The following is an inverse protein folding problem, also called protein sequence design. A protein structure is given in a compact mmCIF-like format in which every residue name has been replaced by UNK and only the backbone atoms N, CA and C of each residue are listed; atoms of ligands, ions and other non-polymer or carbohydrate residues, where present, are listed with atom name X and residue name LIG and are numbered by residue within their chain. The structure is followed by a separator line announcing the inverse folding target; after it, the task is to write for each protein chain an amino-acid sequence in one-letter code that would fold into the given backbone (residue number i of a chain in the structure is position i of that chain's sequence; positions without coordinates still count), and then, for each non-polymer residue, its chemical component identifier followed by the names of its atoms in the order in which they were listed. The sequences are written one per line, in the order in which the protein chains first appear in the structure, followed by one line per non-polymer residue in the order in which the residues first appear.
data_IF_822536837332
#
_entry.id   IF_822536837332
#
_cell.length_a   1.000
_cell.length_b   1.000
_cell.length_c   1.000
_cell.angle_alpha   90.00
_cell.angle_beta   90.00
_cell.angle_gamma   90.00
#
_symmetry.space_group_name_H-M   'P 1'
#
loop_
_entity.id
_entity.type
_entity.pdbx_description
1 polymer ?
#
# COMPACT_ATOMS: atom_id res chain seq x y z
N UNK A 1 -23.07 -5.71 7.60
CA UNK A 1 -21.78 -4.91 8.08
C UNK A 1 -20.67 -4.86 7.43
N UNK A 2 -20.39 -5.64 6.22
CA UNK A 2 -19.19 -5.35 5.47
C UNK A 2 -19.32 -3.83 4.71
N UNK A 3 -20.12 -3.90 4.18
CA UNK A 3 -20.33 -2.85 3.26
C UNK A 3 -20.20 -1.46 4.18
N UNK A 4 -20.79 -1.39 5.28
CA UNK A 4 -20.76 0.11 6.27
C UNK A 4 -18.78 0.11 6.37
N UNK A 5 -18.28 -0.93 6.49
CA UNK A 5 -16.61 -0.87 6.83
C UNK A 5 -16.11 -0.45 5.76
N UNK A 6 -16.31 -0.92 4.28
CA UNK A 6 -15.88 -0.56 3.42
C UNK A 6 -16.29 0.67 2.90
N UNK A 7 -16.92 1.40 3.21
CA UNK A 7 -17.22 2.94 3.05
C UNK A 7 -16.73 3.64 4.35
N UNK A 8 -16.16 2.84 5.48
CA UNK A 8 -15.65 3.87 6.52
C UNK A 8 -14.02 3.82 5.60
N UNK A 9 -13.66 2.67 5.60
CA UNK A 9 -12.43 2.69 4.96
C UNK A 9 -12.09 3.62 3.37
N UNK A 10 -13.20 3.51 2.31
CA UNK A 10 -12.88 4.48 1.20
C UNK A 10 -12.80 6.12 1.91
N UNK A 11 -13.75 6.18 2.44
CA UNK A 11 -13.82 7.73 3.50
C UNK A 11 -12.30 8.10 4.25
N UNK A 12 -11.96 7.16 4.72
CA UNK A 12 -10.14 7.26 5.55
C UNK A 12 -9.55 6.97 4.66
N UNK A 13 -9.56 6.60 3.43
CA UNK A 13 -8.61 6.41 2.10
C UNK A 13 -8.38 7.65 1.75
N UNK A 14 -9.82 8.62 1.40
CA UNK A 14 -10.01 9.67 0.73
C UNK A 14 -9.47 10.77 1.76
N UNK A 15 -9.86 11.02 2.88
CA UNK A 15 -8.96 11.70 3.78
C UNK A 15 -7.25 11.18 3.16
N UNK A 16 -6.92 10.32 3.16
CA UNK A 16 -5.64 10.22 3.12
C UNK A 16 -5.42 10.64 2.13
N UNK A 17 -5.86 10.33 0.74
CA UNK A 17 -5.73 11.18 -0.83
C UNK A 17 -5.34 12.60 -1.05
N UNK A 18 -6.49 13.08 0.04
CA UNK A 18 -6.81 14.71 0.12
C UNK A 18 -5.47 15.12 0.94
N UNK A 19 -5.36 14.68 1.84
CA UNK A 19 -4.18 14.76 2.99
C UNK A 19 -2.67 14.90 2.12
N UNK A 20 -2.13 13.46 1.22
CA UNK A 20 -1.04 13.55 0.33
C UNK A 20 -1.16 13.88 -0.54
N UNK A 21 -2.14 15.01 -1.07
CA UNK A 21 -2.31 15.76 -2.20
C UNK A 21 -1.99 17.17 -1.50
N UNK A 22 -2.53 17.27 -0.42
CA UNK A 22 -1.92 18.46 0.02
C UNK A 22 -0.48 18.70 0.03
N UNK A 23 0.24 17.53 0.82
CA UNK A 23 1.48 17.25 1.07
C UNK A 23 2.68 17.39 -0.22
N UNK A 24 2.12 16.80 -1.54
CA UNK A 24 2.51 16.56 -2.58
C UNK A 24 2.71 18.14 -3.13
N UNK A 25 1.62 18.77 -3.06
CA UNK A 25 1.58 20.53 -3.37
C UNK A 25 2.50 21.03 -2.91
N UNK A 26 2.81 21.07 -1.45
CA UNK A 26 3.77 21.99 -0.90
C UNK A 26 5.17 21.65 -1.16
N UNK A 27 5.54 20.10 -0.96
CA UNK A 27 6.40 19.46 -1.27
C UNK A 27 6.59 18.36 -2.63
N UNK A 28 6.89 18.88 -3.75
CA UNK A 28 6.60 18.08 -4.48
C UNK A 28 7.41 16.41 -4.47
N UNK A 29 7.54 15.66 -3.87
CA UNK A 29 8.07 14.45 -4.00
C UNK A 29 7.96 13.00 -4.63
N UNK A 30 8.72 12.38 -5.17
CA UNK A 30 8.76 11.23 -6.00
C UNK A 30 7.87 9.95 -4.42
N UNK A 31 8.34 10.28 -3.74
CA UNK A 31 7.85 9.30 -2.49
C UNK A 31 6.20 9.55 -2.18
N UNK A 32 6.06 10.91 -2.20
CA UNK A 32 4.81 10.95 -1.90
C UNK A 32 3.95 10.81 -3.11
N UNK A 33 4.19 10.87 -4.18
CA UNK A 33 3.53 10.76 -5.75
C UNK A 33 3.75 9.47 -5.74
N UNK A 34 4.49 8.37 -5.64
CA UNK A 34 4.22 6.83 -5.38
C UNK A 34 3.69 6.44 -4.45
N UNK A 35 3.30 7.37 -2.94
CA UNK A 35 2.47 6.78 -1.77
C UNK A 35 1.04 7.36 -2.28
N UNK A 36 0.62 8.54 -2.97
CA UNK A 36 -0.65 8.95 -3.47
C UNK A 36 -1.31 7.40 -4.58
N UNK A 37 -0.12 6.98 -5.42
CA UNK A 37 -0.55 5.61 -6.16
C UNK A 37 -0.94 4.47 -5.87
N UNK A 38 -0.63 4.31 -4.73
CA UNK A 38 -0.44 2.96 -4.02
C UNK A 38 -1.64 3.35 -3.14
N UNK A 39 -1.68 4.50 -2.33
CA UNK A 39 -3.03 4.84 -1.68
C UNK A 39 -4.33 4.75 -2.21
N UNK A 40 -4.37 4.96 -3.94
CA UNK A 40 -5.26 5.38 -4.78
C UNK A 40 -5.38 3.70 -5.44
N UNK A 41 -4.41 3.29 -5.17
CA UNK A 41 -5.46 2.03 -5.92
C UNK A 41 -5.99 1.03 -4.21
N UNK A 42 -5.59 1.60 -2.95
CA UNK A 42 -6.46 0.23 -2.33
C UNK A 42 -7.51 1.32 -2.23
N UNK A 43 -7.76 2.54 -2.18
CA UNK A 43 -9.07 3.55 -1.92
C UNK A 43 -9.84 2.78 -3.50
N UNK A 44 -9.14 2.48 -4.58
CA UNK A 44 -10.58 2.02 -5.32
C UNK A 44 -10.48 0.78 -5.00
N UNK A 45 -9.74 -0.22 -4.77
CA UNK A 45 -10.13 -1.59 -4.07
C UNK A 45 -11.57 -1.67 -3.41
N UNK A 46 -11.34 -1.10 -2.61
CA UNK A 46 -12.47 -0.42 -1.36
C UNK A 46 -13.75 0.23 -1.99
N UNK A 47 -13.56 0.97 -2.71
CA UNK A 47 -14.69 1.73 -3.45
C UNK A 47 -15.30 0.43 -4.27
N UNK A 48 -15.00 -0.46 -4.88
CA UNK A 48 -15.54 -0.94 -5.73
C UNK A 48 -16.08 -2.45 -5.00
N UNK A 49 -15.45 -2.53 -4.35
CA UNK A 49 -16.53 -3.48 -2.84
C UNK A 49 -17.46 -2.71 -2.22
N UNK A 50 -17.61 -1.35 -1.94
CA UNK A 50 -18.48 -0.88 -0.95
C UNK A 50 -19.68 -0.69 -2.40
N UNK A 51 -19.79 -0.61 -3.28
CA UNK A 51 -20.46 -0.52 -4.42
C UNK A 51 -21.03 -1.71 -4.94
N UNK A 52 -20.40 -2.68 -4.72
CA UNK A 52 -20.99 -4.30 -5.21
C UNK A 52 -22.62 -4.62 -4.71
N UNK A 53 -22.83 -4.08 -3.54
CA UNK A 53 -24.56 -4.63 -3.66
C UNK A 53 -25.20 -3.72 -4.15
N UNK A 54 -24.64 -2.15 -4.47
CA UNK A 54 -25.44 -1.60 -5.62
C UNK A 54 -25.54 -1.78 -6.52
N UNK A 55 -24.13 -2.45 -7.35
CA UNK A 55 -24.49 -2.58 -8.66
C UNK A 55 -24.73 -4.14 -8.87
N UNK A 56 -24.76 -4.79 -8.14
CA UNK A 56 -25.26 -6.30 -8.58
C UNK A 56 -24.02 -7.06 -9.23
N UNK A 57 -23.96 -8.19 -9.26
CA UNK A 57 -23.21 -8.98 -10.16
C UNK A 57 -23.79 -8.67 -12.06
N UNK A 58 -22.43 -8.33 -12.88
CA UNK A 58 -23.13 -7.97 -14.03
C UNK A 58 -21.77 -7.25 -14.77
N UNK A 59 -21.96 -6.52 -16.01
CA UNK A 59 -20.57 -6.58 -17.06
C UNK A 59 -19.98 -5.06 -16.41
N UNK A 60 -20.94 -4.31 -15.35
CA UNK A 60 -20.82 -2.87 -14.79
C UNK A 60 -19.47 -3.58 -13.73
N UNK A 61 -20.40 -4.34 -12.68
CA UNK A 61 -19.29 -4.77 -11.73
C UNK A 61 -17.99 -5.73 -12.20
N UNK A 62 -18.39 -6.31 -13.23
CA UNK A 62 -16.99 -7.07 -13.82
C UNK A 62 -15.98 -6.26 -14.35
N UNK A 63 -16.27 -5.19 -15.06
CA UNK A 63 -15.34 -3.76 -15.68
C UNK A 63 -14.68 -3.13 -14.75
N UNK A 64 -15.62 -2.80 -13.59
CA UNK A 64 -15.43 -1.89 -12.17
C UNK A 64 -14.23 -2.91 -11.49
N UNK A 65 -14.06 -4.40 -11.63
CA UNK A 65 -13.56 -5.08 -11.12
C UNK A 65 -12.38 -5.44 -11.07
N UNK A 66 -12.22 -5.49 -12.19
CA UNK A 66 -10.56 -5.81 -13.34
C UNK A 66 -9.54 -5.11 -12.53
N UNK A 67 -9.98 -3.53 -13.00
CA UNK A 67 -8.36 -2.47 -11.96
C UNK A 67 -8.29 -3.01 -11.08
N UNK A 68 -8.86 -3.51 -10.01
CA UNK A 68 -8.64 -3.70 -8.94
C UNK A 68 -7.62 -4.67 -8.99
N UNK A 69 -7.76 -5.40 -9.50
CA UNK A 69 -6.53 -7.14 -9.56
C UNK A 69 -5.09 -5.99 -10.36
N UNK A 70 -5.41 -5.62 -11.27
CA UNK A 70 -4.47 -4.33 -12.26
C UNK A 70 -3.52 -3.63 -11.82
N UNK A 71 -4.56 -3.06 -10.89
CA UNK A 71 -3.53 -1.54 -9.74
C UNK A 71 -2.47 -2.64 -8.46
N UNK A 72 -3.44 -3.90 -8.34
CA UNK A 72 -2.65 -4.33 -7.22
C UNK A 72 -1.81 -4.96 -7.65
N UNK A 73 -1.47 -5.41 -9.23
CA UNK A 73 0.18 -6.14 -9.27
C UNK A 73 0.69 -5.36 -10.07
N UNK A 74 0.04 -3.66 -10.38
CA UNK A 74 0.92 -2.98 -11.30
C UNK A 74 1.38 -1.54 -10.25
N UNK A 75 0.94 -1.09 -9.14
CA UNK A 75 0.94 -0.29 -8.33
C UNK A 75 1.96 -0.13 -6.84
N UNK A 76 1.40 -1.53 -6.31
CA UNK A 76 1.23 -1.96 -4.99
C UNK A 76 3.66 -1.92 -5.48
N UNK A 77 3.88 -2.47 -5.85
CA UNK A 77 5.46 -2.75 -6.34
C UNK A 77 5.99 -1.38 -5.79
N UNK A 78 5.42 -0.57 -6.53
CA UNK A 78 6.05 1.00 -6.26
C UNK A 78 6.13 1.46 -4.86
N UNK A 79 6.00 0.55 -3.82
CA UNK A 79 6.35 1.20 -2.46
C UNK A 79 7.32 1.03 -2.32
N UNK A 80 8.01 0.08 -2.51
CA UNK A 80 10.02 -0.33 -2.86
C UNK A 80 10.61 0.57 -2.86
N UNK A 81 10.13 1.47 -4.19
CA UNK A 81 11.01 2.99 -4.71
C UNK A 81 10.43 4.29 -3.91
N UNK A 82 9.53 3.88 -3.34
CA UNK A 82 9.01 5.47 -2.47
C UNK A 82 9.77 4.77 -1.22
N UNK A 83 9.67 3.64 -0.19
CA UNK A 83 10.57 3.54 0.62
C UNK A 83 12.18 3.50 0.34
N UNK A 84 12.25 3.56 -0.46
CA UNK A 84 14.31 4.28 -0.96
C UNK A 84 14.37 5.18 -1.41
N UNK A 85 13.53 6.23 -1.70
CA UNK A 85 13.16 7.26 -1.29
C UNK A 85 12.87 8.07 -0.38
N UNK A 86 12.21 7.52 0.57
CA UNK A 86 12.07 8.37 2.00
C UNK A 86 13.55 8.09 2.79
N UNK A 87 14.10 6.39 2.94
CA UNK A 87 14.84 6.48 3.71
C UNK A 87 16.94 7.44 2.99
N UNK A 88 16.28 7.66 1.65
CA UNK A 88 17.58 9.11 1.09
C UNK A 88 17.17 10.24 1.64
N UNK A 89 16.00 10.19 1.67
CA UNK A 89 15.61 11.88 2.04
C UNK A 89 15.42 11.91 3.65
N UNK A 90 15.50 10.82 4.35
CA UNK A 90 16.12 10.82 5.62
C UNK A 90 17.56 10.50 6.41
N UNK A 91 18.40 10.57 5.06
CA UNK A 91 19.52 10.85 5.53
C UNK A 91 20.18 9.44 5.57
N UNK A 92 19.73 8.38 5.04
CA UNK A 92 20.34 6.71 5.57
C UNK A 92 21.57 6.68 4.38
N UNK A 93 22.16 6.56 5.09
CA UNK A 93 24.08 5.93 4.36
C UNK A 93 23.43 4.98 2.87
N UNK A 94 22.88 4.00 3.31
CA UNK A 94 22.93 2.86 2.27
C UNK A 94 22.02 3.43 1.33
N UNK A 95 20.75 4.13 1.43
CA UNK A 95 20.31 4.73 0.64
C UNK A 95 20.63 6.24 -0.31
N UNK A 96 21.73 6.57 0.04
CA UNK A 96 22.57 7.77 -0.66
C UNK A 96 22.76 7.71 -2.37
N UNK A 97 23.81 6.17 -2.36
CA UNK A 97 23.88 6.11 -3.57
C UNK A 97 23.43 5.78 -5.07
N UNK A 98 23.46 6.28 -6.01
CA UNK A 98 22.66 6.18 -7.01
C UNK A 98 22.25 4.75 -7.47
N UNK A 99 23.34 3.99 -6.78
CA UNK A 99 22.58 2.33 -7.03
C UNK A 99 21.26 1.86 -6.58
N UNK A 100 21.63 2.29 -4.68
CA UNK A 100 20.21 2.15 -4.45
C UNK A 100 18.96 2.49 -5.12
N UNK A 101 18.65 3.49 -5.73
CA UNK A 101 17.66 4.12 -6.14
C UNK A 101 17.15 3.05 -7.40
N UNK A 102 18.52 3.10 -8.40
CA UNK A 102 18.49 1.94 -9.31
C UNK A 102 17.71 0.48 -8.79
N UNK A 103 18.79 0.26 -7.79
CA UNK A 103 17.92 -1.43 -7.03
C UNK A 103 16.92 -1.39 -6.70
N UNK A 104 16.63 -0.37 -6.15
CA UNK A 104 14.96 -0.37 -5.70
C UNK A 104 13.77 -0.39 -6.71
N UNK A 105 14.25 0.22 -8.19
CA UNK A 105 13.58 0.40 -9.30
C UNK A 105 13.30 -0.93 -9.94
N UNK A 106 14.68 -1.01 -10.01
CA UNK A 106 14.91 -2.98 -10.71
C UNK A 106 13.88 -3.82 -10.14
N UNK A 107 14.59 -3.67 -8.56
CA UNK A 107 13.14 -4.57 -7.50
C UNK A 107 12.04 -4.13 -7.94
N UNK A 108 11.44 -2.77 -8.17
CA UNK A 108 9.99 -2.81 -8.09
C UNK A 108 9.34 -3.35 -9.45
N UNK A 109 10.13 -3.23 -10.48
CA UNK A 109 9.78 -3.64 -12.08
C UNK A 109 9.89 -5.27 -11.87
N UNK A 110 11.10 -6.09 -11.26
CA UNK A 110 10.60 -7.11 -11.33
C UNK A 110 9.66 -8.18 -10.43
N UNK A 111 9.31 -7.26 -9.15
CA UNK A 111 7.91 -7.64 -8.73
C UNK A 111 7.02 -7.54 -9.13
N UNK A 112 6.66 -6.25 -10.13
CA UNK A 112 5.80 -5.98 -10.77
C UNK A 112 5.28 -7.16 -12.06
N UNK A 113 6.44 -7.55 -12.74
CA UNK A 113 6.34 -7.89 -13.54
C UNK A 113 6.53 -9.97 -13.08
N UNK A 114 6.44 -10.21 -11.89
CA UNK A 114 6.11 -10.98 -11.45
C UNK A 114 4.94 -11.26 -10.96
N UNK A 115 4.45 -10.71 -10.86
CA UNK A 115 2.54 -10.13 -10.09
C UNK A 115 1.91 -10.18 -11.54
N UNK A 116 2.32 -9.69 -12.76
CA UNK A 116 1.59 -9.86 -13.91
C UNK A 116 1.23 -11.47 -14.54
N UNK A 117 2.62 -11.87 -14.41
CA UNK A 117 2.83 -13.28 -15.36
C UNK A 117 2.47 -14.70 -14.32
N UNK A 118 2.02 -13.83 -12.75
CA UNK A 118 1.83 -15.46 -11.89
C UNK A 118 0.00 -15.13 -11.49
N UNK A 119 -0.68 -13.56 -11.90
CA UNK A 119 -1.95 -13.07 -11.19
C UNK A 119 -2.71 -12.73 -12.40
N UNK A 120 -2.16 -11.80 -13.43
CA UNK A 120 -3.22 -11.25 -14.70
C UNK A 120 -3.01 -12.37 -15.57
N UNK A 121 -2.11 -12.96 -16.43
CA UNK A 121 -2.24 -13.21 -17.25
C UNK A 121 -3.16 -14.81 -17.36
N UNK A 122 -3.65 -15.47 -16.12
CA UNK A 122 -4.28 -16.42 -15.85
C UNK A 122 -5.63 -15.90 -15.01
N UNK A 123 -5.88 -14.39 -14.98
CA UNK A 123 -6.70 -13.85 -14.28
C UNK A 123 -8.19 -14.75 -15.18
N UNK A 124 -8.94 -14.72 -14.34
CA UNK A 124 -10.38 -15.28 -14.67
C UNK A 124 -11.57 -14.64 -13.35
N UNK A 125 -12.25 -13.90 -13.34
CA UNK A 125 -13.07 -13.14 -12.58
C UNK A 125 -14.84 -13.43 -12.50
N UNK A 126 -14.73 -14.42 -11.35
CA UNK A 126 -16.00 -15.09 -10.96
C UNK A 126 -17.15 -13.82 -10.13
N UNK A 127 -18.35 -13.80 -10.22
CA UNK A 127 -19.16 -13.65 -9.41
C UNK A 127 -18.87 -14.17 -7.79
N UNK A 128 -18.76 -13.88 -6.86
CA UNK A 128 -19.13 -14.42 -5.92
C UNK A 128 -20.04 -13.51 -4.63
N UNK A 129 -20.70 -13.60 -3.56
CA UNK A 129 -21.03 -13.38 -2.18
C UNK A 129 -19.92 -13.60 -1.45
N UNK A 130 -19.51 -12.53 -0.63
CA UNK A 130 -18.54 -13.02 0.37
C UNK A 130 -18.92 -12.16 1.61
N UNK A 131 -19.22 -12.75 2.89
CA UNK A 131 -19.91 -11.07 3.87
C UNK A 131 -20.52 -10.87 3.90
N UNK A 132 -21.85 -11.04 2.85
CA UNK A 132 -22.68 -10.48 2.28
C UNK A 132 -22.63 -9.01 1.46
N UNK A 133 -21.19 -9.55 0.67
CA UNK A 133 -20.52 -8.00 -0.52
C UNK A 133 -20.88 -9.23 -1.71
N UNK A 134 -21.44 -8.84 -2.36
CA UNK A 134 -21.30 -8.98 -3.97
C UNK A 134 -19.99 -8.45 -5.02
N UNK A 135 -19.34 -9.29 -5.21
CA UNK A 135 -17.62 -8.81 -5.88
C UNK A 135 -17.37 -9.94 -6.48
N UNK A 136 -16.74 -9.14 -7.55
CA UNK A 136 -15.45 -10.46 -8.36
C UNK A 136 -14.50 -10.58 -7.85
N UNK A 137 -14.04 -12.05 -7.93
CA UNK A 137 -13.36 -12.20 -7.13
C UNK A 137 -12.17 -13.32 -8.76
N UNK A 138 -11.24 -13.48 -7.83
CA UNK A 138 -10.06 -14.02 -9.14
C UNK A 138 -9.76 -15.60 -8.90
N UNK A 139 -10.74 -16.58 -10.09
CA UNK A 139 -10.45 -18.18 -9.77
C UNK A 139 -9.15 -18.50 -10.45
N UNK A 140 -9.11 -19.84 -10.00
CA UNK A 140 -7.42 -20.74 -9.72
C UNK A 140 -6.65 -20.02 -9.32
N UNK A 141 -6.37 -18.56 -8.72
CA UNK A 141 -5.40 -17.93 -7.87
C UNK A 141 -5.00 -18.63 -6.64
N UNK A 142 -4.11 -19.52 -6.63
CA UNK A 142 -3.35 -20.20 -5.67
C UNK A 142 -1.73 -19.87 -5.08
N UNK A 143 -1.55 -19.67 -3.68
CA UNK A 143 -0.19 -19.62 -3.33
C UNK A 143 -0.62 -18.29 -2.26
N UNK A 144 0.77 -17.76 -2.07
CA UNK A 144 0.91 -16.42 -1.38
C UNK A 144 0.83 -15.18 -2.13
N UNK A 145 0.58 -13.98 -1.76
CA UNK A 145 0.70 -12.34 -2.71
C UNK A 145 2.18 -12.37 -2.48
N UNK A 146 2.82 -12.45 -3.54
CA UNK A 146 4.37 -12.19 -3.79
C UNK A 146 4.10 -10.82 -3.76
N UNK A 147 3.54 -9.59 -4.24
CA UNK A 147 3.61 -8.59 -4.55
C UNK A 147 3.40 -7.85 -3.29
N UNK A 148 2.57 -8.05 -2.41
CA UNK A 148 2.61 -7.90 -1.10
C UNK A 148 3.53 -7.89 -0.64
N UNK A 149 3.69 -9.61 -0.17
CA UNK A 149 5.01 -10.19 0.62
C UNK A 149 6.25 -9.21 0.34
N UNK A 150 6.63 -8.91 -0.94
CA UNK A 150 7.85 -8.51 -1.04
C UNK A 150 7.37 -6.95 -0.57
N UNK A 151 6.67 -6.37 -1.62
CA UNK A 151 6.19 -4.59 -1.39
C UNK A 151 6.47 -3.92 0.00
N UNK A 152 5.38 -4.77 0.95
CA UNK A 152 4.94 -4.28 2.21
C UNK A 152 6.31 -5.34 2.90
N UNK A 153 6.91 -6.32 2.70
CA UNK A 153 7.91 -6.90 3.63
C UNK A 153 9.24 -5.73 3.73
N UNK A 154 9.61 -5.36 1.90
CA UNK A 154 10.24 -4.01 2.41
C UNK A 154 10.27 -2.96 3.14
N UNK A 155 9.13 -2.30 2.85
CA UNK A 155 8.69 -1.43 3.77
C UNK A 155 8.70 -1.71 5.30
N UNK A 156 8.75 -2.89 5.76
CA UNK A 156 9.02 -2.84 6.84
C UNK A 156 10.69 -3.48 7.56
N UNK A 157 11.32 -3.92 6.29
CA UNK A 157 13.33 -3.68 6.11
C UNK A 157 13.42 -2.35 6.46
N UNK A 158 12.81 -1.72 5.59
CA UNK A 158 13.11 0.41 5.83
C UNK A 158 13.13 0.51 7.29
N UNK A 159 11.48 0.00 7.51
CA UNK A 159 11.03 1.08 8.31
C UNK A 159 11.96 0.37 9.80
N UNK A 160 12.55 -0.59 10.07
CA UNK A 160 13.43 -0.87 10.94
C UNK A 160 14.84 -0.31 10.96
N UNK A 161 14.98 -0.11 9.85
CA UNK A 161 16.45 1.04 9.94
C UNK A 161 15.66 2.76 10.10
N UNK A 162 14.67 2.91 9.78
CA UNK A 162 13.69 4.44 10.65
C UNK A 162 13.79 4.08 11.83
N UNK A 163 13.23 2.81 12.25
CA UNK A 163 13.67 2.97 14.19
C UNK A 163 14.80 3.04 14.53
N UNK A 164 15.88 2.22 14.15
CA UNK A 164 16.83 2.41 14.26
C UNK A 164 17.62 3.70 14.32
N UNK A 165 17.72 4.57 13.46
CA UNK A 165 17.78 5.55 13.15
C UNK A 165 17.46 6.77 13.66
N UNK A 166 16.30 7.07 13.61
CA UNK A 166 15.67 8.13 13.31
C UNK A 166 14.77 7.67 14.57
N UNK A 167 13.98 6.87 15.79
CA UNK A 167 13.74 6.60 16.24
C UNK A 167 12.00 6.77 16.08
N UNK A 168 12.21 5.84 14.84
CA UNK A 168 10.38 6.52 14.35
C UNK A 168 9.98 4.53 14.14
N UNK A 169 9.81 3.82 14.94
CA UNK A 169 9.20 2.48 14.79
C UNK A 169 7.61 2.57 13.85
N UNK A 170 7.80 3.12 13.81
CA UNK A 170 5.85 2.87 13.11
C UNK A 170 5.50 2.70 11.96
N UNK A 171 6.60 2.61 11.23
CA UNK A 171 6.27 2.14 9.61
C UNK A 171 6.65 0.41 9.96
N UNK A 172 7.47 0.43 10.94
CA UNK A 172 7.86 -1.78 11.53
C UNK A 172 6.28 -2.22 11.97
N UNK A 173 5.94 -1.27 12.95
CA UNK A 173 4.57 -1.16 13.50
C UNK A 173 3.56 -1.15 12.59
N UNK A 174 3.37 -0.06 11.44
CA UNK A 174 2.20 -0.73 10.76
C UNK A 174 2.50 -2.29 10.00
N UNK A 175 3.58 -2.18 9.33
CA UNK A 175 3.69 -3.61 8.47
C UNK A 175 3.44 -4.66 9.21
N UNK A 176 4.07 -4.68 10.85
CA UNK A 176 3.61 -5.82 11.59
C UNK A 176 2.18 -6.18 11.47
N UNK A 177 1.35 -5.33 12.12
CA UNK A 177 0.17 -4.87 12.20
C UNK A 177 -0.57 -5.45 10.79
N UNK A 178 0.02 -5.02 9.42
CA UNK A 178 -0.81 -5.42 8.12
C UNK A 178 -0.83 -6.92 7.79
N UNK A 179 0.90 -7.27 7.89
CA UNK A 179 1.03 -9.02 8.30
C UNK A 179 -0.06 -9.66 8.98
N UNK A 180 -0.24 -9.60 10.31
CA UNK A 180 -0.91 -9.68 11.29
C UNK A 180 -2.50 -10.05 10.39
N UNK A 181 -3.00 -8.51 10.64
CA UNK A 181 -4.27 -8.71 9.78
C UNK A 181 -4.71 -9.85 8.77
N UNK A 182 -3.33 -9.71 7.77
CA UNK A 182 -3.97 -10.16 6.41
C UNK A 182 -3.46 -11.75 7.20
N UNK A 183 -2.98 -12.45 7.83
CA UNK A 183 -2.57 -13.78 8.60
C UNK A 183 -4.00 -14.12 9.04
N UNK A 184 -5.04 -13.46 9.60
CA UNK A 184 -6.14 -14.12 10.34
C UNK A 184 -7.06 -15.37 9.53
N UNK A 185 -7.32 -16.21 10.05
CA UNK A 185 -7.33 -17.24 8.84
C UNK A 185 -9.37 -17.28 9.15
N UNK A 186 -10.47 -16.39 9.12
CA UNK A 186 -11.76 -15.73 9.62
C UNK A 186 -11.53 -15.29 8.55
N UNK A 187 -12.28 -15.39 7.60
CA UNK A 187 -11.85 -13.96 5.94
C UNK A 187 -12.70 -13.04 6.10
N UNK A 188 -13.90 -12.61 6.97
CA UNK A 188 -14.23 -11.25 7.36
C UNK A 188 -13.65 -10.47 8.07
N UNK A 189 -13.30 -11.20 9.30
CA UNK A 189 -12.02 -10.83 10.36
C UNK A 189 -10.35 -10.52 9.42
N UNK A 190 -10.01 -11.03 8.71
CA UNK A 190 -9.21 -10.94 7.58
C UNK A 190 -9.17 -9.49 6.92
N UNK A 191 -10.27 -9.41 6.29
CA UNK A 191 -10.58 -8.34 5.49
C UNK A 191 -10.79 -7.20 5.90
N UNK A 192 -11.92 -7.04 7.25
CA UNK A 192 -11.82 -5.59 7.72
C UNK A 192 -10.59 -5.25 8.83
N UNK A 193 -10.28 -6.32 9.66
CA UNK A 193 -8.59 -5.92 10.09
C UNK A 193 -7.18 -5.82 8.92
N UNK A 194 -7.69 -6.37 8.15
CA UNK A 194 -6.37 -6.28 6.82
C UNK A 194 -6.82 -4.37 6.55
N UNK A 195 -7.52 -4.50 6.12
CA UNK A 195 -7.93 -2.87 5.14
C UNK A 195 -8.01 -1.82 6.42
N UNK A 196 -8.40 -1.91 7.32
CA UNK A 196 -8.23 -1.13 8.55
C UNK A 196 -6.07 -0.83 9.01
N UNK A 197 -5.26 -1.98 9.00
CA UNK A 197 -4.29 -2.00 8.64
C UNK A 197 -3.15 -1.46 7.72
N UNK A 198 -3.87 -1.31 6.41
CA UNK A 198 -3.26 -0.87 5.13
C UNK A 198 -3.28 0.48 5.19
N UNK A 199 -4.78 0.96 6.38
CA UNK A 199 -5.07 2.52 6.20
C UNK A 199 -3.85 3.24 6.96
N UNK A 200 -3.65 2.17 7.75
CA UNK A 200 -2.49 2.87 9.49
C UNK A 200 -1.09 2.80 8.45
N UNK A 201 -0.99 1.67 7.60
CA UNK A 201 0.11 1.57 6.99
C UNK A 201 0.62 2.88 6.05
N UNK A 202 -0.78 3.23 5.27
CA UNK A 202 -0.75 4.13 4.50
C UNK A 202 -0.40 5.48 4.88
N UNK A 203 -1.32 5.88 6.19
CA UNK A 203 -1.35 7.27 6.81
C UNK A 203 0.44 7.31 7.71
N UNK A 204 0.76 6.10 8.02
CA UNK A 204 2.34 6.28 8.89
C UNK A 204 3.07 6.53 7.64
N UNK A 205 3.07 5.92 6.99
CA UNK A 205 3.95 6.48 5.36
C UNK A 205 3.98 7.87 4.87
N UNK A 206 3.08 8.59 4.73
CA UNK A 206 2.15 10.17 4.49
C UNK A 206 2.79 10.94 6.02
N UNK A 207 2.77 10.54 7.16
CA UNK A 207 3.25 11.02 8.08
C UNK A 207 4.60 11.06 7.93
N UNK A 208 5.51 9.67 8.06
CA UNK A 208 6.50 10.22 7.74
C UNK A 208 7.38 10.88 6.59
N UNK A 209 6.69 10.72 5.20
CA UNK A 209 7.39 11.97 4.58
C UNK A 209 6.81 13.05 4.77
N UNK A 210 5.69 13.53 5.19
CA UNK A 210 5.63 14.72 5.96
C UNK A 210 6.55 15.67 7.30
N UNK A 211 6.88 14.45 7.96
CA UNK A 211 7.97 14.19 9.30
C UNK A 211 9.30 14.71 8.10
N UNK A 212 10.04 14.25 7.48
CA UNK A 212 10.96 14.53 6.64
C UNK A 212 10.79 15.78 6.18
N UNK A 213 9.77 16.16 5.39
CA UNK A 213 9.75 17.50 4.66
C UNK A 213 9.49 18.88 6.20
N UNK A 214 9.69 18.44 7.18
CA UNK A 214 9.47 19.07 8.21
C UNK A 214 10.70 19.41 9.04
N UNK A 215 11.52 18.52 8.43
CA UNK A 215 13.22 18.40 9.15
C UNK A 215 13.77 17.71 10.27
N UNK A 216 12.24 16.92 10.72
CA UNK A 216 12.28 16.12 12.05
C UNK A 216 13.15 15.29 12.16
N UNK A 217 13.88 14.66 11.14
CA UNK A 217 14.61 13.75 11.08
C UNK A 217 16.24 14.35 11.20
N UNK A 218 16.58 15.56 10.93
CA UNK A 218 17.60 15.95 10.66
C UNK A 218 18.49 16.98 11.99
N UNK A 219 17.58 16.65 13.05
CA UNK A 219 17.84 18.13 13.95
C UNK A 219 18.61 17.60 15.28
N UNK A 220 18.70 16.64 14.87
CA UNK A 220 19.04 16.01 16.48
C UNK A 220 20.53 15.66 16.06
N UNK A 221 21.05 14.89 14.60
CA UNK A 221 22.34 14.78 14.19
C UNK A 221 23.35 15.90 14.53
N UNK A 222 22.77 16.93 14.51
CA UNK A 222 23.53 18.31 14.19
C UNK A 222 23.44 19.11 16.04
N UNK A 223 22.70 18.36 17.02
CA UNK A 223 23.01 18.92 18.09
C UNK A 223 23.79 17.77 19.03
N UNK A 224 25.16 16.78 18.33
CA UNK A 224 26.11 15.75 19.00
C UNK A 224 26.93 15.96 18.19
N UNK A 225 27.13 16.99 17.04
CA UNK A 225 28.04 17.65 16.35
C UNK A 225 29.04 18.73 17.08
#
# INVERSE_FOLDING_TARGET
MSNLLYTLYDLLYLLLLVWGVRLWLITPRLSTALLLAVTFGVFYDNLILALGNALGAGDLLWALSLPRFVLHQLVLPWLILAMVELARLAGQGWAQPRRAFWGGMLLSVLVMLAGIFTRLTTLTLAPAVMDGVTRYVAEGVSGPPIVSIVSIGFAGVVGIGFWRANHWPWITVAVVLAFIGESLPDEAWRRAIGSAFEVVLMAVLLLTQQRIDNHQFGRRLRARA
#
